data_IF_678997406037
#
_entry.id   IF_678997406037
#
_cell.length_a   1.000
_cell.length_b   1.000
_cell.length_c   1.000
_cell.angle_alpha   90.00
_cell.angle_beta   90.00
_cell.angle_gamma   90.00
#
_symmetry.space_group_name_H-M   'P 1'
#
loop_
_entity.id
_entity.type
_entity.pdbx_description
1 polymer ?
#
# COMPACT_ATOMS: atom_id res chain seq x y z
N UNK A 1 -13.65 -20.92 -20.27
CA UNK A 1 -14.56 -20.89 -20.01
C UNK A 1 -14.79 -20.76 -18.25
N UNK A 2 -14.86 -19.76 -17.63
CA UNK A 2 -15.43 -19.51 -16.37
C UNK A 2 -16.26 -20.21 -15.84
N UNK A 3 -16.56 -21.35 -15.03
CA UNK A 3 -17.23 -21.97 -14.59
C UNK A 3 -18.05 -20.73 -13.92
N UNK A 4 -19.97 -21.27 -14.62
CA UNK A 4 -21.27 -20.48 -13.77
C UNK A 4 -21.08 -19.72 -12.36
N UNK A 5 -20.55 -20.67 -11.23
CA UNK A 5 -20.45 -20.93 -10.23
C UNK A 5 -19.25 -19.74 -9.61
N UNK A 6 -18.54 -19.86 -10.88
CA UNK A 6 -17.27 -18.51 -10.32
C UNK A 6 -17.58 -16.99 -11.07
N UNK A 7 -18.32 -17.07 -11.80
CA UNK A 7 -19.19 -15.96 -12.15
C UNK A 7 -20.18 -15.31 -11.07
N UNK A 8 -21.10 -16.19 -10.60
CA UNK A 8 -22.10 -15.96 -9.67
C UNK A 8 -21.25 -15.38 -8.47
N UNK A 9 -20.28 -16.02 -7.85
CA UNK A 9 -18.84 -15.16 -6.73
C UNK A 9 -18.90 -14.01 -7.00
N UNK A 10 -18.30 -13.93 -8.14
CA UNK A 10 -17.73 -12.77 -8.86
C UNK A 10 -18.33 -11.74 -8.46
N UNK A 11 -19.73 -11.94 -8.93
CA UNK A 11 -20.80 -10.60 -8.90
C UNK A 11 -21.37 -10.73 -8.04
N UNK A 12 -21.29 -11.65 -6.71
CA UNK A 12 -22.23 -11.43 -5.41
C UNK A 12 -20.82 -10.27 -4.67
N UNK A 13 -19.27 -10.64 -4.78
CA UNK A 13 -18.51 -9.86 -3.88
C UNK A 13 -18.19 -8.59 -4.95
N UNK A 14 -18.42 -8.11 -6.23
CA UNK A 14 -18.37 -6.97 -6.87
C UNK A 14 -19.72 -6.09 -6.05
N UNK A 15 -20.87 -6.74 -6.19
CA UNK A 15 -21.90 -6.30 -6.22
C UNK A 15 -22.09 -5.32 -4.38
N UNK A 16 -21.48 -6.21 -3.67
CA UNK A 16 -21.19 -6.28 -2.44
C UNK A 16 -19.98 -4.84 -1.47
N UNK A 17 -19.11 -4.96 -2.72
CA UNK A 17 -17.94 -3.45 -2.40
C UNK A 17 -18.74 -2.38 -2.70
N UNK A 18 -19.28 -2.51 -4.38
CA UNK A 18 -20.22 -1.15 -4.28
C UNK A 18 -21.03 -0.90 -3.01
N UNK A 19 -22.35 -1.55 -2.57
CA UNK A 19 -22.78 -1.09 -1.80
C UNK A 19 -21.82 -0.90 -0.38
N UNK A 20 -21.43 -1.45 -0.16
CA UNK A 20 -19.82 -1.37 1.16
C UNK A 20 -19.55 0.50 0.60
N UNK A 21 -19.37 0.54 -0.52
CA UNK A 21 -18.80 1.88 -0.58
C UNK A 21 -19.88 2.94 -0.25
N UNK A 22 -20.97 3.04 -1.22
CA UNK A 22 -22.37 3.63 -0.97
C UNK A 22 -22.57 4.11 0.68
N UNK A 23 -22.62 2.95 1.35
CA UNK A 23 -22.56 3.32 2.86
C UNK A 23 -22.10 3.85 3.56
N UNK A 24 -20.81 4.23 3.26
CA UNK A 24 -19.70 5.33 4.25
C UNK A 24 -20.42 6.18 3.72
N UNK A 25 -20.48 6.50 5.78
CA UNK A 25 -20.76 7.99 5.51
C UNK A 25 -19.27 9.07 5.57
N UNK A 26 -19.45 10.55 5.65
CA UNK A 26 -18.91 11.35 5.09
C UNK A 26 -17.54 11.53 6.70
N UNK A 27 -18.29 11.20 7.78
CA UNK A 27 -17.81 11.11 9.01
C UNK A 27 -17.22 9.79 9.61
N UNK A 28 -17.52 8.75 8.64
CA UNK A 28 -16.08 7.02 8.76
C UNK A 28 -14.91 7.63 8.58
N UNK A 29 -13.91 6.78 8.87
CA UNK A 29 -12.32 6.59 8.54
C UNK A 29 -12.69 6.03 7.57
N UNK A 30 -11.67 7.37 7.00
CA UNK A 30 -11.25 6.75 5.44
C UNK A 30 -10.71 5.66 5.27
N UNK A 31 -9.84 5.34 6.08
CA UNK A 31 -8.74 4.10 5.93
C UNK A 31 -9.62 2.96 5.38
N UNK A 32 -10.91 2.63 6.01
CA UNK A 32 -11.20 1.79 4.66
C UNK A 32 -11.94 1.49 3.57
N UNK A 33 -12.23 2.61 3.21
CA UNK A 33 -12.72 3.22 2.04
C UNK A 33 -10.94 3.12 0.78
N UNK A 34 -10.03 3.32 1.49
CA UNK A 34 -8.65 3.70 0.23
C UNK A 34 -8.48 2.21 -0.19
N UNK A 35 -8.53 1.44 0.64
CA UNK A 35 -8.67 -0.25 -0.53
C UNK A 35 -9.10 -0.69 -1.25
N UNK A 36 -10.39 0.12 -1.66
CA UNK A 36 -11.33 -0.10 -3.07
C UNK A 36 -10.90 0.92 -3.99
N UNK A 37 -9.88 2.09 -3.63
CA UNK A 37 -9.22 3.32 -4.57
C UNK A 37 -8.18 2.51 -5.51
N UNK A 38 -7.52 1.63 -5.29
CA UNK A 38 -6.21 1.33 -5.62
C UNK A 38 -6.43 0.91 -7.55
N UNK A 39 -5.92 1.37 -8.46
CA UNK A 39 -6.46 1.18 -9.64
C UNK A 39 -6.46 0.38 -10.65
N UNK A 40 -5.45 -1.17 -10.15
CA UNK A 40 -6.11 -2.12 -10.49
C UNK A 40 -7.65 -2.55 -10.03
N UNK A 41 -8.45 -2.01 -9.38
CA UNK A 41 -9.82 -2.64 -8.75
C UNK A 41 -10.63 -2.55 -10.30
N UNK A 42 -11.70 -3.40 -10.31
CA UNK A 42 -12.80 -2.83 -11.45
C UNK A 42 -12.92 -1.39 -11.40
N UNK A 43 -13.25 -0.71 -12.86
CA UNK A 43 -13.65 0.34 -12.90
C UNK A 43 -14.07 1.27 -12.10
N UNK A 44 -15.45 0.26 -12.19
CA UNK A 44 -16.31 1.30 -11.06
C UNK A 44 -16.35 1.06 -10.12
N UNK A 45 -16.20 0.22 -8.84
CA UNK A 45 -15.66 0.04 -7.87
C UNK A 45 -14.08 1.31 -7.60
N UNK A 46 -13.80 1.24 -8.46
CA UNK A 46 -12.41 2.39 -7.83
C UNK A 46 -12.89 3.69 -8.34
N UNK A 47 -13.88 3.76 -9.48
CA UNK A 47 -14.90 5.01 -9.42
C UNK A 47 -15.45 5.80 -8.62
N UNK A 48 -16.29 4.46 -7.99
CA UNK A 48 -17.18 4.70 -6.66
C UNK A 48 -16.27 5.46 -5.32
N UNK A 49 -15.17 4.61 -5.45
CA UNK A 49 -14.06 4.47 -3.86
C UNK A 49 -13.58 6.09 -3.91
N UNK A 50 -12.95 6.45 -5.70
CA UNK A 50 -12.56 7.92 -5.69
C UNK A 50 -14.15 9.15 -5.51
N UNK A 51 -15.26 8.60 -6.45
CA UNK A 51 -16.06 9.72 -5.92
C UNK A 51 -16.35 9.84 -4.54
N UNK A 52 -16.64 8.73 -3.79
CA UNK A 52 -17.10 9.04 -1.81
C UNK A 52 -15.80 9.52 -1.28
N UNK A 53 -14.41 9.28 -1.60
CA UNK A 53 -13.69 9.83 -0.72
C UNK A 53 -13.46 11.37 -1.18
N UNK A 54 -13.82 11.88 -2.66
CA UNK A 54 -13.19 13.40 -2.72
C UNK A 54 -15.06 14.12 -2.58
N UNK A 55 -15.63 13.68 -2.02
CA UNK A 55 -17.07 14.32 -1.50
C UNK A 55 -16.61 14.63 0.15
N UNK A 56 -15.43 14.26 0.44
CA UNK A 56 -15.24 14.83 2.00
C UNK A 56 -14.14 16.19 1.62
N UNK A 57 -14.67 17.47 2.47
CA UNK A 57 -13.98 18.19 1.83
C UNK A 57 -12.56 18.49 2.55
N UNK A 58 -12.43 17.46 3.25
CA UNK A 58 -10.58 17.68 4.20
C UNK A 58 -10.15 15.99 3.48
N UNK A 59 -10.47 15.46 2.48
CA UNK A 59 -10.31 14.27 2.24
C UNK A 59 -8.44 14.12 2.10
N UNK A 60 -8.16 15.24 1.28
CA UNK A 60 -6.34 14.67 1.37
C UNK A 60 -5.99 14.89 2.95
N UNK A 61 -6.29 15.86 3.98
CA UNK A 61 -6.07 15.63 5.50
C UNK A 61 -5.83 14.47 5.83
N UNK A 62 -7.01 13.85 5.18
CA UNK A 62 -7.67 12.33 6.45
C UNK A 62 -6.59 11.64 5.29
N UNK A 63 -6.27 11.30 4.40
CA UNK A 63 -5.58 10.23 4.03
C UNK A 63 -4.15 10.54 4.51
N UNK A 64 -3.84 11.96 4.95
CA UNK A 64 -2.08 12.52 5.33
C UNK A 64 -2.44 11.90 6.98
N UNK A 65 -3.17 11.95 7.44
CA UNK A 65 -3.50 11.61 8.55
C UNK A 65 -3.35 9.75 8.97
N UNK A 66 -4.30 9.17 7.90
CA UNK A 66 -4.12 7.33 7.69
C UNK A 66 -2.86 7.49 7.57
N UNK A 67 -2.08 8.20 6.87
CA UNK A 67 0.02 8.11 6.19
C UNK A 67 0.48 8.19 7.72
N UNK A 68 0.49 9.38 8.28
CA UNK A 68 0.79 9.38 9.68
C UNK A 68 0.74 8.17 10.95
N UNK A 69 -0.69 7.17 10.36
CA UNK A 69 -0.83 6.49 11.65
C UNK A 69 -0.05 5.59 11.63
N UNK A 70 0.83 5.02 12.40
CA UNK A 70 1.54 4.04 12.61
C UNK A 70 0.47 2.64 12.56
N UNK A 71 -0.42 2.35 12.65
CA UNK A 71 -1.32 1.27 12.63
C UNK A 71 -1.98 1.15 11.34
N UNK A 72 -2.18 1.94 10.77
CA UNK A 72 -3.30 2.69 9.39
C UNK A 72 -2.77 3.02 8.01
N UNK A 73 -0.97 3.32 8.12
CA UNK A 73 -0.35 4.07 7.02
C UNK A 73 -0.17 3.23 5.65
N UNK A 74 -0.27 1.76 5.76
CA UNK A 74 -0.27 0.79 4.75
C UNK A 74 -1.48 0.53 3.97
N UNK A 75 -2.92 1.24 4.44
CA UNK A 75 -4.18 1.34 3.92
C UNK A 75 -3.89 2.85 3.22
N UNK A 76 -2.98 4.06 3.05
CA UNK A 76 -2.85 5.29 2.13
C UNK A 76 -2.42 4.85 1.17
N UNK A 77 -1.70 3.80 0.76
CA UNK A 77 -0.70 2.89 -0.01
C UNK A 77 -1.91 3.09 -1.15
N UNK A 78 -2.86 2.63 -0.62
CA UNK A 78 -4.05 1.77 -1.82
C UNK A 78 -4.24 3.29 -3.02
N UNK A 79 -4.80 4.71 -2.02
CA UNK A 79 -5.24 5.59 -2.70
C UNK A 79 -3.33 6.41 -3.71
N UNK A 80 -2.78 5.94 -3.32
CA UNK A 80 -1.20 7.07 -3.55
C UNK A 80 -0.84 6.13 -4.67
N UNK A 81 -0.60 5.17 -5.08
CA UNK A 81 0.07 4.49 -5.75
C UNK A 81 -0.89 4.61 -6.91
N UNK A 82 -1.47 5.68 -7.44
CA UNK A 82 -1.67 6.05 -9.17
C UNK A 82 -3.11 7.00 -8.95
N UNK A 83 -3.74 7.52 -7.69
CA UNK A 83 -4.65 8.81 -7.37
C UNK A 83 -3.77 10.28 -7.83
N UNK A 84 -4.26 11.39 -8.49
CA UNK A 84 -3.64 11.90 -8.51
C UNK A 84 -4.01 13.03 -6.73
N UNK A 85 -3.20 14.00 -6.26
CA UNK A 85 -3.24 14.59 -4.83
C UNK A 85 -2.85 15.81 -5.59
N UNK A 86 -3.74 16.98 -4.63
CA UNK A 86 -3.95 18.24 -5.38
C UNK A 86 -3.47 19.09 -4.19
N UNK A 87 -2.25 18.44 -3.13
CA UNK A 87 -1.43 19.18 -2.73
C UNK A 87 -0.02 18.06 -2.37
N UNK A 88 0.37 17.42 -3.63
CA UNK A 88 1.52 16.37 -3.14
C UNK A 88 2.68 16.86 -2.01
N UNK A 89 2.88 17.98 -2.59
CA UNK A 89 4.28 18.11 -1.35
C UNK A 89 4.12 18.16 0.36
N UNK A 90 2.53 18.01 0.35
CA UNK A 90 2.66 17.80 1.46
C UNK A 90 2.46 16.16 2.62
N UNK A 91 2.86 15.10 1.40
CA UNK A 91 2.59 13.97 1.63
C UNK A 91 4.39 13.94 1.60
N UNK A 92 5.31 14.16 1.27
CA UNK A 92 6.53 13.87 0.90
C UNK A 92 7.42 13.54 1.86
N UNK A 93 7.16 14.31 3.35
CA UNK A 93 7.49 13.83 4.57
C UNK A 93 7.29 13.21 5.20
N UNK A 94 5.39 12.50 5.43
CA UNK A 94 4.87 12.13 5.90
C UNK A 94 5.29 10.34 5.24
N UNK A 95 5.46 10.30 4.08
CA UNK A 95 5.42 8.72 3.22
C UNK A 95 6.84 8.60 3.44
N UNK A 96 7.53 9.97 3.71
CA UNK A 96 9.03 9.09 3.92
C UNK A 96 9.10 8.25 5.09
N UNK A 97 8.32 9.75 6.11
CA UNK A 97 8.19 8.62 7.72
C UNK A 97 7.52 7.12 7.63
N UNK A 98 6.48 7.08 7.19
CA UNK A 98 5.80 6.02 6.71
C UNK A 98 6.71 4.47 6.23
N UNK A 99 7.74 5.07 5.34
CA UNK A 99 8.72 3.88 4.77
C UNK A 99 9.68 3.59 6.36
N UNK A 100 9.99 4.56 7.45
CA UNK A 100 10.77 3.93 8.29
C UNK A 100 10.00 3.22 9.09
N UNK A 101 8.95 4.08 9.80
CA UNK A 101 7.71 3.01 10.04
C UNK A 101 7.59 1.46 9.64
N UNK A 102 7.51 1.35 8.72
CA UNK A 102 7.29 0.17 8.07
C UNK A 102 8.82 -0.64 8.20
N UNK A 103 10.06 -0.23 8.16
CA UNK A 103 10.98 -0.94 8.69
C UNK A 103 11.10 -1.56 9.69
N UNK A 104 10.73 -0.89 10.63
CA UNK A 104 10.60 -1.47 11.79
C UNK A 104 9.75 -2.42 12.09
N UNK A 105 8.24 -2.50 11.82
CA UNK A 105 6.84 -3.36 11.59
C UNK A 105 7.29 -4.28 10.84
N UNK A 106 8.03 -4.64 9.65
CA UNK A 106 8.40 -5.74 9.12
C UNK A 106 9.63 -6.37 9.60
N UNK A 107 10.96 -5.54 10.86
CA UNK A 107 11.42 -6.28 11.26
C UNK A 107 10.95 -7.34 12.48
N UNK A 108 9.68 -6.84 13.20
CA UNK A 108 9.16 -6.55 14.36
C UNK A 108 8.16 -8.08 13.70
N UNK A 109 7.93 -8.34 13.04
CA UNK A 109 6.86 -8.97 12.33
C UNK A 109 8.07 -10.20 11.96
N UNK A 110 9.17 -10.13 11.44
CA UNK A 110 9.83 -11.42 10.98
C UNK A 110 10.35 -11.88 12.07
N UNK A 111 10.86 -11.27 13.13
CA UNK A 111 11.52 -12.01 14.90
C UNK A 111 10.21 -13.02 14.89
N UNK A 112 9.14 -12.22 14.93
CA UNK A 112 8.13 -13.31 15.74
C UNK A 112 7.26 -14.66 15.23
N UNK A 113 7.24 -14.16 13.95
CA UNK A 113 7.27 -15.75 12.92
C UNK A 113 7.37 -16.71 13.11
N UNK A 114 6.69 -17.54 13.71
CA UNK A 114 6.94 -18.71 14.05
C UNK A 114 6.57 -20.26 13.04
N UNK A 115 5.95 -19.20 12.05
CA UNK A 115 5.02 -20.26 10.75
C UNK A 115 5.97 -20.18 9.33
N UNK A 116 6.39 -20.58 8.81
CA UNK A 116 7.17 -20.20 7.92
C UNK A 116 6.31 -20.69 6.10
N UNK A 117 5.02 -21.47 6.32
CA UNK A 117 4.99 -22.43 5.27
C UNK A 117 3.60 -21.28 4.49
N UNK A 118 3.15 -20.09 4.92
CA UNK A 118 2.59 -19.29 4.25
C UNK A 118 3.01 -17.88 4.52
N UNK A 119 4.12 -17.68 5.06
CA UNK A 119 5.15 -16.26 5.11
C UNK A 119 5.16 -15.40 4.04
N UNK A 120 4.44 -14.20 4.34
CA UNK A 120 4.47 -13.23 3.16
C UNK A 120 4.23 -11.91 3.86
N UNK A 121 5.25 -10.95 2.94
CA UNK A 121 4.80 -9.72 3.07
C UNK A 121 4.17 -8.86 2.88
N UNK A 122 3.17 -9.57 2.18
CA UNK A 122 1.68 -8.90 1.09
C UNK A 122 1.04 -7.78 1.95
N UNK A 123 1.04 -8.30 2.88
CA UNK A 123 0.05 -7.37 4.37
C UNK A 123 0.39 -5.63 4.09
N UNK A 124 2.25 -5.42 3.97
CA UNK A 124 2.87 -4.28 4.01
C UNK A 124 2.46 -3.57 2.85
N UNK A 125 1.61 -3.79 2.03
CA UNK A 125 1.69 -3.02 0.51
C UNK A 125 3.11 -2.23 -0.16
N UNK A 126 4.07 -2.84 0.25
CA UNK A 126 5.39 -2.42 -0.44
C UNK A 126 5.33 -2.46 -1.76
N UNK A 127 4.92 -3.32 -2.44
CA UNK A 127 4.93 -2.95 -3.66
C UNK A 127 4.03 -1.50 -4.40
N UNK A 128 2.29 -1.01 -3.46
CA UNK A 128 1.86 -0.11 -3.79
C UNK A 128 2.59 1.20 -3.45
N UNK A 129 3.20 0.88 -2.23
CA UNK A 129 4.44 2.18 -1.53
C UNK A 129 5.15 2.47 -2.75
N UNK A 130 5.81 1.70 -3.54
CA UNK A 130 6.53 1.99 -4.08
C UNK A 130 7.01 2.46 -5.29
N UNK A 131 5.08 2.28 -5.84
CA UNK A 131 4.37 2.95 -7.38
C UNK A 131 3.80 4.40 -6.80
N UNK A 132 3.47 4.27 -5.29
CA UNK A 132 3.11 5.59 -5.01
C UNK A 132 4.44 6.52 -4.83
N UNK A 133 5.69 6.04 -4.93
CA UNK A 133 6.93 6.67 -5.13
C UNK A 133 6.94 7.24 -6.77
N UNK A 134 6.84 6.16 -7.32
CA UNK A 134 7.08 6.40 -8.68
C UNK A 134 5.91 7.03 -9.36
N UNK A 135 4.50 7.28 -8.76
CA UNK A 135 3.49 7.84 -9.78
C UNK A 135 3.75 9.67 -8.56
N UNK A 136 4.01 9.38 -7.68
CA UNK A 136 4.25 10.99 -6.99
C UNK A 136 5.43 11.81 -7.20
N UNK A 137 6.58 10.80 -6.97
CA UNK A 137 7.88 11.53 -6.74
C UNK A 137 8.62 11.01 -7.35
N UNK A 138 8.57 10.71 -8.52
CA UNK A 138 9.48 10.07 -9.50
C UNK A 138 11.09 10.83 -9.54
N UNK A 139 11.13 12.02 -9.21
CA UNK A 139 12.15 12.63 -9.27
C UNK A 139 13.09 12.83 -8.20
N UNK A 140 12.61 12.89 -6.87
CA UNK A 140 12.89 12.37 -6.07
C UNK A 140 13.46 11.02 -5.52
N UNK A 141 13.89 10.16 -6.75
CA UNK A 141 14.37 8.72 -5.89
C UNK A 141 15.69 8.61 -4.95
N UNK A 142 16.23 9.75 -5.30
CA UNK A 142 17.58 9.79 -4.26
C UNK A 142 17.34 9.83 -2.71
N UNK A 143 16.15 11.31 -2.70
CA UNK A 143 15.41 11.79 -1.41
C UNK A 143 14.94 10.32 -0.58
N UNK A 144 14.02 9.51 -1.26
CA UNK A 144 13.46 7.91 -0.72
C UNK A 144 14.41 7.26 -0.50
N UNK A 145 15.71 6.85 -1.68
CA UNK A 145 16.16 5.50 -1.94
C UNK A 145 16.96 4.94 -0.86
N UNK A 146 17.44 5.72 0.39
CA UNK A 146 18.08 5.47 1.32
C UNK A 146 17.40 4.70 2.25
N UNK A 147 15.92 5.27 3.04
CA UNK A 147 14.75 4.49 3.27
C UNK A 147 14.84 3.37 3.07
N UNK A 148 14.34 3.71 1.63
CA UNK A 148 14.03 2.21 0.87
C UNK A 148 15.14 0.72 1.17
N UNK A 149 16.33 1.34 0.73
CA UNK A 149 17.02 0.36 1.07
C UNK A 149 17.62 -0.41 2.81
N UNK A 150 17.00 0.73 3.58
CA UNK A 150 16.86 0.29 4.92
C UNK A 150 15.83 -0.69 5.22
N UNK A 151 14.59 -0.66 4.46
CA UNK A 151 13.98 -1.08 4.36
C UNK A 151 13.82 -2.74 4.10
N UNK A 152 14.90 -2.63 2.61
CA UNK A 152 15.20 -4.16 2.23
C UNK A 152 16.00 -4.82 3.17
N UNK A 153 17.31 -4.15 4.32
CA UNK A 153 18.08 -4.58 5.01
C UNK A 153 17.30 -5.01 6.56
N UNK A 154 16.31 -4.32 6.53
CA UNK A 154 15.43 -4.88 7.78
C UNK A 154 14.72 -5.98 7.30
N UNK A 155 14.42 -6.39 6.11
CA UNK A 155 13.91 -7.57 5.34
C UNK A 155 14.70 -8.53 5.75
N UNK A 156 16.21 -8.28 5.15
CA UNK A 156 16.92 -9.51 5.01
C UNK A 156 17.69 -9.93 6.42
N UNK A 157 17.82 -8.99 6.82
CA UNK A 157 18.76 -9.26 8.55
C UNK A 157 18.21 -9.68 9.59
N UNK A 158 16.32 -9.45 9.25
CA UNK A 158 15.26 -9.86 10.65
C UNK A 158 14.50 -11.16 9.85
N UNK A 159 15.13 -11.71 8.47
CA UNK A 159 14.54 -13.39 8.28
C UNK A 159 15.73 -14.46 8.55
N UNK A 160 14.72 -15.67 9.63
CA UNK A 160 15.81 -16.60 10.27
C UNK A 160 16.11 -17.19 9.23
N UNK A 161 17.59 -17.61 9.92
CA UNK A 161 18.16 -18.48 8.81
C UNK A 161 18.02 -19.67 8.04
N UNK A 162 16.57 -20.18 8.77
CA UNK A 162 16.02 -21.36 8.51
C UNK A 162 14.97 -21.09 7.09
N UNK A 163 14.61 -20.09 7.27
CA UNK A 163 14.02 -18.97 6.32
C UNK A 163 14.53 -18.01 5.42
N UNK A 164 15.69 -18.68 5.06
CA UNK A 164 16.56 -17.46 4.18
C UNK A 164 16.41 -18.06 2.40
N UNK A 165 15.79 -19.04 2.28
CA UNK A 165 15.15 -19.55 0.90
C UNK A 165 13.84 -19.53 0.53
N UNK A 166 12.81 -18.30 1.35
CA UNK A 166 12.30 -17.89 0.98
C UNK A 166 12.03 -16.65 0.24
N UNK A 167 11.65 -16.74 -1.05
CA UNK A 167 11.91 -15.17 -1.71
C UNK A 167 10.51 -14.28 -1.46
N UNK A 168 10.87 -13.55 -1.00
CA UNK A 168 9.11 -12.04 -0.74
C UNK A 168 9.66 -11.74 -2.10
N UNK A 169 8.29 -11.46 -2.49
CA UNK A 169 7.71 -10.63 -3.64
C UNK A 169 8.31 -8.73 -3.27
N UNK A 170 8.09 -8.52 -1.93
CA UNK A 170 8.43 -7.15 -1.32
C UNK A 170 9.46 -7.25 -2.05
N UNK A 171 11.03 -7.82 -1.38
CA UNK A 171 12.54 -7.78 -1.74
C UNK A 171 12.57 -7.87 -3.41
N UNK A 172 11.85 -8.31 -4.19
CA UNK A 172 11.72 -8.08 -5.71
C UNK A 172 11.36 -6.52 -6.13
N UNK A 173 10.29 -6.72 -5.36
CA UNK A 173 9.86 -4.69 -5.66
C UNK A 173 11.03 -3.76 -5.58
N UNK A 174 11.55 -3.88 -4.14
CA UNK A 174 12.37 -3.47 -3.99
C UNK A 174 13.25 -3.05 -4.73
N UNK A 175 14.17 -4.36 -5.14
CA UNK A 175 15.61 -4.38 -6.27
C UNK A 175 15.22 -3.92 -7.58
N UNK A 176 14.02 -4.51 -8.03
CA UNK A 176 13.71 -3.49 -9.30
C UNK A 176 13.49 -1.85 -9.04
N UNK A 177 12.52 -1.31 -7.94
CA UNK A 177 12.76 0.23 -7.84
C UNK A 177 13.93 0.94 -8.11
N UNK A 178 15.32 -0.12 -6.84
CA UNK A 178 16.47 0.55 -6.56
C UNK A 178 17.67 0.69 -7.87
N UNK A 179 17.12 -0.29 -8.69
CA UNK A 179 17.73 -0.24 -10.08
C UNK A 179 17.15 0.08 -11.10
N UNK A 180 15.99 0.77 -11.20
CA UNK A 180 14.91 1.79 -11.71
C UNK A 180 15.36 3.16 -11.43
N UNK A 181 15.91 3.53 -9.96
CA UNK A 181 15.78 4.77 -9.72
C UNK A 181 17.79 5.15 -9.46
N UNK A 182 18.55 4.23 -9.83
CA UNK A 182 19.87 4.13 -9.86
C UNK A 182 20.63 4.52 -8.55
N UNK A 183 19.64 3.67 -7.34
CA UNK A 183 20.59 4.03 -6.16
C UNK A 183 21.24 2.88 -6.19
N UNK A 184 22.40 3.04 -5.58
CA UNK A 184 23.83 1.83 -5.12
C UNK A 184 24.02 1.41 -4.10
#
# INVERSE_FOLDING_TARGET
MISREKQETHDHYHLQNLETIDKYATDDNISGLLSYSFPARPKDIHEAALKKIKERTDWEEQILQVLKNREQYTAAYYFLCGNALNQKEKFKEPLLQSIVSLSVDVGEFLKEANNFQDWTLDHFNIPLMLEALNFHFKEDGKYFGQNVKHLKLAIQNNTPQEARKIQFNAVKAIDGWLQKNKIQ
#
